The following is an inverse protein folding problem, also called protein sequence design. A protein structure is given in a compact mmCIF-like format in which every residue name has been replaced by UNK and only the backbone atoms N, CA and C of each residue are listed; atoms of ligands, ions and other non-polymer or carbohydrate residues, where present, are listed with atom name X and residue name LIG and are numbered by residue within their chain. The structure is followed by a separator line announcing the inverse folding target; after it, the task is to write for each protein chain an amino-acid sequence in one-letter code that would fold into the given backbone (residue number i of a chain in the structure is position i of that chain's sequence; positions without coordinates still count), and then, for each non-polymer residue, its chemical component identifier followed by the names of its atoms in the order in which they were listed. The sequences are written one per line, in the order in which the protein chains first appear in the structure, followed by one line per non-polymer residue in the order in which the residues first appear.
data_IF_380400216476
#
_entry.id   IF_380400216476
#
_cell.length_a   1.000
_cell.length_b   1.000
_cell.length_c   1.000
_cell.angle_alpha   90.00
_cell.angle_beta   90.00
_cell.angle_gamma   90.00
#
_symmetry.space_group_name_H-M   'P 1'
#
loop_
_entity.id
_entity.type
_entity.pdbx_description
1 polymer ?
#
# COMPACT_ATOMS: atom_id res chain seq x y z
N UNK A 1 3.13 13.84 -26.54
CA UNK A 1 2.26 13.76 -25.72
C UNK A 1 2.88 13.66 -24.25
N UNK A 2 2.88 14.99 -23.74
CA UNK A 2 3.09 14.40 -22.22
C UNK A 2 1.61 13.76 -20.74
N UNK A 3 2.14 12.36 -20.82
CA UNK A 3 1.30 12.00 -19.86
C UNK A 3 1.13 12.00 -18.91
N UNK A 4 -0.51 12.82 -18.51
CA UNK A 4 -0.50 13.16 -16.83
C UNK A 4 -0.35 12.04 -15.97
N UNK A 5 0.21 11.75 -15.28
CA UNK A 5 0.88 10.58 -14.02
C UNK A 5 -0.21 11.11 -13.45
N UNK A 6 -1.52 10.16 -12.92
CA UNK A 6 -2.39 10.48 -11.26
C UNK A 6 -1.59 10.09 -10.30
N UNK A 7 -1.84 10.35 -9.46
CA UNK A 7 -1.56 9.84 -8.00
C UNK A 7 -3.31 9.95 -6.89
N UNK A 8 -2.96 8.72 -6.30
CA UNK A 8 -3.63 7.76 -5.53
C UNK A 8 -2.74 7.68 -4.27
N UNK A 9 -3.28 8.18 -2.94
CA UNK A 9 -3.06 7.88 -1.71
C UNK A 9 -3.93 6.79 -1.05
N UNK A 10 -3.40 5.76 -0.51
CA UNK A 10 -4.37 4.91 0.39
C UNK A 10 -3.92 5.20 2.03
N UNK A 11 -5.02 5.08 3.04
CA UNK A 11 -4.60 5.23 4.27
C UNK A 11 -4.82 3.69 4.54
N UNK A 12 -3.83 2.70 5.00
CA UNK A 12 -3.93 1.21 5.75
C UNK A 12 -3.64 1.25 6.92
N UNK A 13 -4.69 0.17 7.35
CA UNK A 13 -5.20 0.28 8.63
C UNK A 13 -4.95 -1.40 8.94
N UNK A 14 -5.22 -2.15 10.13
CA UNK A 14 -5.21 -3.03 10.52
C UNK A 14 -6.73 -2.99 11.35
N UNK A 15 -7.73 -3.80 10.75
CA UNK A 15 -8.96 -3.61 11.36
C UNK A 15 -9.76 -5.22 11.77
N UNK A 16 -10.56 -5.28 12.50
CA UNK A 16 -11.38 -6.26 13.00
C UNK A 16 -12.45 -6.95 12.16
N UNK A 17 -12.54 -7.44 11.02
CA UNK A 17 -13.87 -8.20 10.28
C UNK A 17 -14.70 -8.71 11.44
N UNK A 18 -15.90 -8.12 11.14
CA UNK A 18 -16.81 -8.48 12.40
C UNK A 18 -18.04 -9.54 11.81
N UNK A 19 -17.86 -9.88 10.68
CA UNK A 19 -18.25 -10.90 9.85
C UNK A 19 -17.65 -11.93 9.76
N UNK A 20 -16.24 -12.04 9.42
CA UNK A 20 -15.43 -13.14 9.69
C UNK A 20 -14.79 -13.36 11.50
N UNK A 21 -14.65 -12.67 11.70
CA UNK A 21 -14.38 -12.66 13.05
C UNK A 21 -12.77 -12.82 13.39
N UNK A 22 -12.53 -12.02 12.22
CA UNK A 22 -10.45 -12.20 11.86
C UNK A 22 -9.96 -10.60 11.25
N UNK A 23 -9.15 -10.24 11.75
CA UNK A 23 -7.97 -9.02 11.80
C UNK A 23 -7.94 -9.28 10.58
N UNK A 24 -8.45 -8.25 9.44
CA UNK A 24 -8.28 -7.63 7.85
C UNK A 24 -7.18 -7.10 7.90
N UNK A 25 -6.80 -6.39 6.80
CA UNK A 25 -5.94 -5.61 6.19
C UNK A 25 -7.07 -4.80 5.66
N UNK A 26 -7.17 -3.37 5.51
CA UNK A 26 -8.27 -2.20 5.00
C UNK A 26 -7.12 -1.20 4.53
N UNK A 27 -7.45 -0.87 3.45
CA UNK A 27 -6.99 0.15 2.29
C UNK A 27 -8.21 1.31 2.04
N UNK A 28 -7.80 2.49 2.81
CA UNK A 28 -9.17 3.92 2.22
C UNK A 28 -8.70 4.75 1.46
N UNK A 29 -9.08 5.19 0.38
CA UNK A 29 -8.48 6.12 -0.76
C UNK A 29 -8.88 7.85 0.32
N UNK A 30 -7.46 8.03 0.34
CA UNK A 30 -7.52 9.44 1.23
C UNK A 30 -7.83 10.94 0.26
N UNK A 31 -7.42 11.00 -0.66
CA UNK A 31 -7.49 11.91 -1.55
C UNK A 31 -8.58 11.59 -3.33
N UNK A 32 -9.65 10.56 -3.07
CA UNK A 32 -9.93 10.16 -4.38
C UNK A 32 -11.47 10.94 -4.19
N UNK A 33 -11.87 10.66 -5.35
CA UNK A 33 -13.85 11.08 -5.45
C UNK A 33 -14.51 9.97 -4.71
N UNK A 34 -14.01 8.76 -5.17
CA UNK A 34 -14.80 7.48 -4.45
C UNK A 34 -13.74 7.15 -3.28
N UNK A 35 -14.83 7.11 -2.04
CA UNK A 35 -14.00 6.87 -0.46
C UNK A 35 -14.10 5.52 -0.27
N UNK A 36 -14.65 4.71 -1.35
CA UNK A 36 -14.64 3.35 -0.58
C UNK A 36 -13.25 2.26 -0.83
N UNK A 37 -13.10 1.92 0.41
CA UNK A 37 -12.18 0.98 0.17
C UNK A 37 -11.86 -0.55 -0.25
N UNK A 38 -10.77 -1.29 0.25
CA UNK A 38 -10.54 -2.57 -0.08
C UNK A 38 -9.92 -3.22 1.08
N UNK A 39 -10.74 -4.15 1.71
CA UNK A 39 -10.13 -5.29 2.34
C UNK A 39 -9.46 -6.00 2.12
N UNK A 40 -8.67 -6.72 2.91
CA UNK A 40 -7.93 -8.65 2.70
C UNK A 40 -7.58 -9.10 3.41
N UNK A 41 -7.65 -10.55 3.72
CA UNK A 41 -6.42 -10.80 4.47
C UNK A 41 -5.26 -10.83 4.80
N UNK A 42 -4.17 -10.44 3.55
CA UNK A 42 -2.92 -10.00 3.97
C UNK A 42 -2.37 -9.07 2.96
N UNK A 43 -1.59 -8.01 3.51
CA UNK A 43 -0.89 -6.95 3.13
C UNK A 43 -0.14 -7.26 1.21
N UNK A 44 -0.17 -8.38 0.91
CA UNK A 44 0.07 -8.81 -0.82
C UNK A 44 -1.40 -9.07 -1.67
N UNK A 45 -2.61 -9.48 -0.66
CA UNK A 45 -3.85 -9.30 -1.59
C UNK A 45 -4.29 -7.97 -1.95
N UNK A 46 -4.25 -6.93 -0.46
CA UNK A 46 -4.50 -5.38 -0.63
C UNK A 46 -3.64 -4.95 -1.55
N UNK A 47 -2.83 -5.00 -1.59
CA UNK A 47 -1.77 -4.59 -2.83
C UNK A 47 -2.31 -4.77 -4.34
N UNK A 48 -2.84 -6.12 -4.40
CA UNK A 48 -3.24 -6.46 -5.87
C UNK A 48 -4.39 -5.92 -5.72
N UNK A 49 -5.61 -5.98 -4.77
CA UNK A 49 -6.59 -5.36 -4.83
C UNK A 49 -6.63 -3.49 -4.76
N UNK A 50 -5.72 -2.97 -4.39
CA UNK A 50 -5.68 -1.41 -4.82
C UNK A 50 -5.40 -1.31 -6.25
N UNK A 51 -4.17 -1.92 -6.56
CA UNK A 51 -3.75 -2.33 -8.01
C UNK A 51 -4.80 -2.24 -8.69
N UNK A 52 -5.94 -2.89 -8.51
CA UNK A 52 -6.98 -4.04 -9.71
C UNK A 52 -7.99 -2.11 -9.20
N UNK A 53 -8.30 -1.39 -8.43
CA UNK A 53 -9.80 -0.69 -8.40
C UNK A 53 -8.66 1.03 -8.21
N UNK A 54 -7.21 0.98 -8.52
CA UNK A 54 -7.03 2.63 -8.22
C UNK A 54 -7.47 3.33 -9.50
N UNK A 55 -8.11 2.71 -10.36
CA UNK A 55 -8.34 3.76 -11.67
C UNK A 55 -9.85 3.85 -11.74
N UNK A 56 -10.99 2.99 -11.28
CA UNK A 56 -12.18 2.93 -10.65
C UNK A 56 -12.34 4.30 -10.01
N UNK A 57 -11.59 4.08 -8.82
CA UNK A 57 -11.58 5.04 -7.38
C UNK A 57 -11.18 6.32 -7.73
N UNK A 58 -10.04 6.87 -8.96
CA UNK A 58 -10.05 8.07 -9.19
C UNK A 58 -10.79 8.68 -10.39
N UNK A 59 -11.63 7.66 -10.92
CA UNK A 59 -12.86 8.11 -12.38
C UNK A 59 -12.10 8.14 -13.28
N UNK A 60 -10.80 7.30 -13.62
CA UNK A 60 -9.73 7.65 -15.05
C UNK A 60 -9.92 6.28 -16.31
N UNK A 61 -9.83 6.08 -17.13
CA UNK A 61 -9.56 5.37 -17.48
C UNK A 61 -8.26 4.52 -17.58
N UNK A 62 -8.14 3.25 -17.51
CA UNK A 62 -7.28 2.19 -17.24
C UNK A 62 -6.08 2.12 -18.01
N UNK A 63 -5.72 3.06 -19.27
CA UNK A 63 -4.38 3.05 -19.47
C UNK A 63 -4.21 4.45 -19.10
N UNK A 64 -4.44 5.45 -17.95
CA UNK A 64 -4.24 6.41 -17.87
C UNK A 64 -2.93 5.88 -16.33
N UNK A 65 -1.98 6.82 -16.66
CA UNK A 65 -0.47 6.19 -15.61
C UNK A 65 -1.03 6.77 -14.20
N UNK A 66 -1.76 5.51 -13.22
CA UNK A 66 -1.63 5.97 -11.73
C UNK A 66 -0.63 5.44 -10.89
N UNK A 67 0.40 6.08 -10.06
CA UNK A 67 0.92 6.20 -8.81
C UNK A 67 0.32 5.99 -7.72
N UNK A 68 0.51 4.49 -7.24
CA UNK A 68 -0.36 4.82 -6.02
C UNK A 68 0.61 5.15 -4.57
N UNK A 69 0.29 5.46 -3.58
CA UNK A 69 1.28 5.62 -2.36
C UNK A 69 0.24 5.04 -1.18
N UNK A 70 0.97 3.95 -0.89
CA UNK A 70 0.54 3.97 0.57
C UNK A 70 1.01 4.80 2.07
N UNK A 71 -0.24 5.12 3.03
CA UNK A 71 0.24 5.53 3.95
C UNK A 71 -0.43 4.44 5.31
N UNK A 72 0.90 3.54 6.05
CA UNK A 72 0.17 3.29 7.39
C UNK A 72 -0.38 3.21 8.29
N UNK A 73 -1.45 3.80 9.23
CA UNK A 73 -1.58 4.02 9.95
C UNK A 73 -1.90 2.86 10.97
N UNK A 74 -0.91 1.90 11.73
CA UNK A 74 -0.84 1.32 12.50
C UNK A 74 -0.57 1.45 13.89
N UNK A 75 -1.46 0.77 14.90
CA UNK A 75 -2.04 1.15 16.56
C UNK A 75 -0.10 0.75 16.87
N UNK A 76 0.11 1.98 17.82
CA UNK A 76 1.56 1.54 18.24
C UNK A 76 2.90 1.46 17.21
N UNK A 77 2.93 1.72 15.44
CA UNK A 77 3.74 2.41 15.04
C UNK A 77 4.13 3.38 14.37
N UNK A 78 5.22 4.41 14.49
CA UNK A 78 5.04 5.91 14.33
C UNK A 78 5.23 6.00 12.67
N UNK A 79 4.41 6.71 12.21
CA UNK A 79 4.86 6.70 10.62
C UNK A 79 6.29 7.12 10.09
N UNK A 80 6.98 7.68 11.04
CA UNK A 80 8.37 7.62 11.01
C UNK A 80 9.10 6.24 11.03
N UNK A 81 9.00 5.37 11.64
CA UNK A 81 9.35 3.76 11.64
C UNK A 81 9.08 2.94 9.88
N UNK A 82 8.02 3.57 9.52
CA UNK A 82 7.34 3.02 8.29
C UNK A 82 7.96 3.76 7.48
N UNK A 83 8.53 5.13 7.17
CA UNK A 83 9.27 5.71 6.06
C UNK A 83 11.21 5.08 6.19
N UNK A 84 11.33 5.17 7.30
CA UNK A 84 12.75 4.90 7.74
C UNK A 84 12.82 3.49 7.17
N UNK A 85 11.72 2.33 7.39
CA UNK A 85 11.38 1.11 6.76
C UNK A 85 11.41 0.95 4.89
N UNK A 86 10.58 2.07 4.16
CA UNK A 86 10.86 2.22 3.26
C UNK A 86 12.01 2.49 2.57
N UNK A 87 12.95 3.62 3.02
CA UNK A 87 13.94 4.14 2.32
C UNK A 87 15.11 2.99 2.64
N UNK A 88 15.16 2.00 3.69
CA UNK A 88 15.92 0.87 3.80
C UNK A 88 15.73 -0.05 2.54
N UNK A 89 14.70 -0.68 2.62
CA UNK A 89 14.12 -1.28 1.86
C UNK A 89 14.46 -0.68 0.34
N UNK A 90 14.09 0.46 -0.08
CA UNK A 90 14.60 0.93 -1.47
C UNK A 90 15.90 1.19 -1.89
N UNK A 91 16.66 1.43 -0.82
CA UNK A 91 18.45 1.28 -0.82
C UNK A 91 18.44 -0.53 -0.80
N UNK A 92 18.24 -1.29 -0.18
CA UNK A 92 18.45 -2.62 -0.42
C UNK A 92 18.07 -3.10 -1.48
N UNK A 93 17.25 -2.84 -2.47
CA UNK A 93 16.26 -2.93 -3.70
C UNK A 93 17.70 -2.51 -4.51
N UNK A 94 17.70 -1.43 -4.58
CA UNK A 94 19.06 -0.38 -4.97
C UNK A 94 20.41 -1.43 -4.85
N UNK A 95 20.76 -1.71 -4.18
CA UNK A 95 21.78 -2.49 -4.26
C UNK A 95 21.62 -4.08 -4.80
N UNK A 96 20.41 -4.42 -5.23
CA UNK A 96 20.43 -5.89 -5.84
C UNK A 96 20.11 -6.65 -4.95
N UNK A 97 19.46 -7.04 -3.90
CA UNK A 97 19.30 -7.86 -2.95
C UNK A 97 17.77 -8.01 -3.35
N UNK A 98 17.58 -9.54 -3.47
CA UNK A 98 16.27 -9.99 -3.50
C UNK A 98 15.42 -9.46 -2.28
N UNK A 99 13.73 -9.65 -2.49
CA UNK A 99 13.03 -9.32 -1.09
C UNK A 99 13.58 -10.46 -0.26
N UNK A 100 13.33 -11.93 -0.31
CA UNK A 100 13.70 -12.75 1.03
C UNK A 100 15.42 -12.10 1.03
N UNK A 101 15.97 -12.03 0.87
CA UNK A 101 17.11 -11.68 1.41
C UNK A 101 16.89 -10.40 2.03
N UNK A 102 16.56 -9.57 1.53
CA UNK A 102 15.92 -8.33 2.62
C UNK A 102 15.55 -8.86 3.88
N UNK A 103 14.43 -9.35 3.97
CA UNK A 103 13.76 -9.99 5.03
C UNK A 103 14.49 -10.61 6.00
N UNK A 104 15.14 -11.26 5.94
CA UNK A 104 16.31 -12.17 6.27
C UNK A 104 16.88 -11.08 6.92
N UNK A 105 17.94 -10.06 6.46
CA UNK A 105 18.87 -9.50 6.68
C UNK A 105 17.86 -8.40 7.68
N UNK A 106 16.77 -7.56 7.60
CA UNK A 106 15.90 -6.88 8.75
C UNK A 106 15.32 -7.99 9.81
N UNK A 107 15.45 -9.33 9.95
CA UNK A 107 15.37 -9.77 11.06
C UNK A 107 16.20 -9.68 12.07
N UNK A 108 17.56 -9.99 11.70
CA UNK A 108 18.19 -10.31 12.30
C UNK A 108 19.52 -9.15 12.59
N UNK A 109 19.18 -8.24 12.02
CA UNK A 109 19.50 -6.76 12.38
C UNK A 109 19.38 -6.26 13.82
#
# INVERSE_FOLDING_TARGET
MTLTVRRVTFRVSRERALDLDADVWYAGPVNAPIRSGVSAATLAELRSAVEAVKHFVLGVSEDTPVTVEYLYDLPGVPAEVWRANRELRERLCAAGLSEDDQVELLLTA
#
